data_IF_007167438224
#
_entry.id   IF_007167438224
#
_cell.length_a   1.000
_cell.length_b   1.000
_cell.length_c   1.000
_cell.angle_alpha   90.00
_cell.angle_beta   90.00
_cell.angle_gamma   90.00
#
_symmetry.space_group_name_H-M   'P 1'
#
loop_
_entity.id
_entity.type
_entity.pdbx_description
1 polymer ?
#
# COMPACT_ATOMS: atom_id res chain seq x y z
N UNK A 1 -31.76 -30.05 19.80
CA UNK A 1 -30.26 -30.26 19.85
C UNK A 1 -29.75 -29.62 20.73
N UNK A 2 -28.89 -29.68 21.61
CA UNK A 2 -28.18 -29.06 22.70
C UNK A 2 -26.89 -28.40 22.08
N UNK A 3 -27.26 -27.09 21.84
CA UNK A 3 -25.83 -26.41 21.41
C UNK A 3 -24.92 -26.51 23.05
N UNK A 4 -23.61 -26.96 22.45
CA UNK A 4 -22.92 -27.23 23.53
C UNK A 4 -21.88 -25.23 24.03
N UNK A 5 -21.50 -25.40 24.56
CA UNK A 5 -21.25 -24.27 25.57
C UNK A 5 -19.82 -23.83 24.80
N UNK A 6 -18.97 -24.45 24.02
CA UNK A 6 -18.56 -23.66 22.98
C UNK A 6 -18.88 -23.14 21.71
N UNK A 7 -20.40 -24.07 21.72
CA UNK A 7 -20.70 -23.29 19.92
C UNK A 7 -21.38 -22.26 20.41
N UNK A 8 -21.46 -22.21 21.57
CA UNK A 8 -22.18 -20.72 22.15
C UNK A 8 -21.52 -19.54 22.18
N UNK A 9 -19.87 -20.26 22.63
CA UNK A 9 -18.82 -19.14 22.99
C UNK A 9 -18.78 -18.68 21.79
N UNK A 10 -18.15 -19.50 21.06
CA UNK A 10 -17.80 -19.17 19.57
C UNK A 10 -18.50 -17.99 18.98
N UNK A 11 -20.21 -18.67 18.69
CA UNK A 11 -21.10 -17.80 18.05
C UNK A 11 -21.34 -16.47 18.49
N UNK A 12 -20.98 -15.92 20.00
CA UNK A 12 -20.88 -14.71 20.50
C UNK A 12 -19.38 -13.99 20.21
N UNK A 13 -18.10 -14.98 19.88
CA UNK A 13 -17.03 -14.47 19.60
C UNK A 13 -16.96 -13.62 18.23
N UNK A 14 -17.76 -14.66 17.49
CA UNK A 14 -17.80 -13.89 15.71
C UNK A 14 -19.03 -13.17 15.88
N UNK A 15 -20.28 -12.86 16.62
CA UNK A 15 -21.08 -11.52 16.71
C UNK A 15 -20.25 -10.60 17.66
N UNK A 16 -19.29 -10.60 18.08
CA UNK A 16 -18.70 -9.07 18.75
C UNK A 16 -17.48 -9.17 17.47
N UNK A 17 -16.79 -9.72 16.88
CA UNK A 17 -16.41 -9.66 15.56
C UNK A 17 -16.93 -8.38 14.30
N UNK A 18 -18.06 -8.50 14.71
CA UNK A 18 -19.10 -7.59 13.63
C UNK A 18 -19.50 -6.08 14.50
N UNK A 19 -19.21 -6.18 15.86
CA UNK A 19 -19.94 -5.12 16.73
C UNK A 19 -18.33 -3.98 17.06
N UNK A 20 -16.80 -4.25 16.58
CA UNK A 20 -16.26 -3.36 16.73
C UNK A 20 -15.52 -2.83 15.77
N UNK A 21 -16.21 -2.58 14.80
CA UNK A 21 -15.83 -0.97 13.53
C UNK A 21 -15.42 -0.21 13.98
N UNK A 22 -15.43 0.41 15.35
CA UNK A 22 -14.77 1.57 15.62
C UNK A 22 -14.51 1.98 17.16
N UNK A 23 -13.72 0.62 17.54
CA UNK A 23 -12.15 0.53 19.10
C UNK A 23 -11.26 0.00 18.78
N UNK A 24 -10.62 0.13 17.39
CA UNK A 24 -9.28 0.02 16.44
C UNK A 24 -9.05 1.90 16.89
N UNK A 25 -8.42 2.32 17.63
CA UNK A 25 -8.07 3.70 17.16
C UNK A 25 -7.33 3.69 15.87
N UNK A 26 -7.76 4.31 15.09
CA UNK A 26 -7.14 4.52 13.98
C UNK A 26 -5.36 4.91 13.87
N UNK A 27 -4.75 3.92 14.31
CA UNK A 27 -3.56 3.91 14.13
C UNK A 27 -2.43 4.40 13.50
N UNK A 28 -1.93 5.22 12.43
CA UNK A 28 -1.53 5.59 10.79
C UNK A 28 -0.38 3.90 11.03
N UNK A 29 -0.74 2.87 11.21
CA UNK A 29 -0.25 1.58 11.15
C UNK A 29 -0.19 0.43 9.84
N UNK A 30 -0.06 1.24 8.33
CA UNK A 30 0.27 1.09 7.53
C UNK A 30 1.47 0.14 7.36
N UNK A 31 1.69 -0.99 7.40
CA UNK A 31 3.30 -1.48 7.09
C UNK A 31 3.09 -1.47 5.49
N UNK A 32 4.26 -1.52 5.08
CA UNK A 32 4.39 -1.59 3.74
C UNK A 32 5.48 -2.93 3.62
N UNK A 33 5.15 -3.94 2.50
CA UNK A 33 5.56 -5.13 1.76
C UNK A 33 6.32 -5.11 0.87
N UNK A 34 7.41 -5.65 0.74
CA UNK A 34 8.17 -5.74 -0.88
C UNK A 34 7.95 -7.37 -1.21
N UNK A 35 7.02 -7.07 -2.14
CA UNK A 35 7.01 -8.42 -3.09
C UNK A 35 8.18 -7.87 -4.73
N UNK A 36 9.30 -9.33 -4.22
CA UNK A 36 10.13 -9.65 -5.51
C UNK A 36 9.89 -9.88 -6.57
N UNK A 37 8.53 -10.76 -6.61
CA UNK A 37 8.22 -11.43 -8.08
C UNK A 37 7.60 -10.48 -8.92
N UNK A 38 8.51 -9.89 -10.21
CA UNK A 38 8.06 -9.01 -10.70
C UNK A 38 6.50 -9.58 -11.41
N UNK A 39 6.20 -8.26 -11.52
CA UNK A 39 4.79 -8.20 -12.19
C UNK A 39 4.56 -7.11 -13.00
N UNK A 40 3.48 -6.88 -14.23
CA UNK A 40 3.31 -5.65 -14.57
C UNK A 40 2.28 -5.31 -13.68
N UNK A 41 1.86 -3.34 -13.96
CA UNK A 41 1.36 -2.93 -12.70
C UNK A 41 -0.16 -3.49 -12.34
N UNK A 42 -0.94 -4.13 -13.23
CA UNK A 42 -2.30 -4.14 -12.93
C UNK A 42 -2.29 -5.26 -12.13
N UNK A 43 -1.09 -6.55 -12.45
CA UNK A 43 -1.29 -7.86 -11.98
C UNK A 43 -0.14 -7.10 -10.22
N UNK A 44 0.75 -6.50 -10.16
CA UNK A 44 1.17 -6.08 -9.31
C UNK A 44 0.02 -5.39 -8.10
N UNK A 45 -1.05 -4.59 -8.66
CA UNK A 45 -2.00 -4.53 -7.84
C UNK A 45 -3.34 -5.54 -7.52
N UNK A 46 -3.33 -6.70 -8.38
CA UNK A 46 -4.29 -6.97 -8.16
C UNK A 46 -3.83 -8.46 -6.91
N UNK A 47 -2.24 -8.23 -7.39
CA UNK A 47 -1.87 -8.95 -5.88
C UNK A 47 -2.13 -8.59 -4.42
N UNK A 48 -1.65 -7.29 -4.59
CA UNK A 48 -1.22 -6.60 -3.33
C UNK A 48 -3.16 -6.57 -2.33
N UNK A 49 -3.76 -6.09 -3.83
CA UNK A 49 -5.03 -6.64 -3.00
C UNK A 49 -6.01 -8.25 -2.83
N UNK A 50 -5.23 -9.14 -3.32
CA UNK A 50 -5.03 -10.35 -2.42
C UNK A 50 -4.79 -10.83 -1.53
N UNK A 51 -3.82 -10.28 -1.28
CA UNK A 51 -2.87 -10.43 -0.40
C UNK A 51 -2.71 -9.62 0.98
N UNK A 52 -2.94 -8.66 0.33
CA UNK A 52 -2.81 -7.47 1.80
C UNK A 52 -3.77 -6.09 1.10
N UNK A 53 -3.52 -4.84 1.62
CA UNK A 53 -4.39 -3.93 1.26
C UNK A 53 -4.90 -3.68 -0.20
N UNK A 54 -3.55 -2.99 -0.84
CA UNK A 54 -3.32 -2.60 -2.16
C UNK A 54 -2.19 -1.98 -2.57
N UNK A 55 -1.61 -1.33 -4.07
CA UNK A 55 -0.08 -0.38 -4.16
C UNK A 55 -0.68 0.48 -3.12
N UNK A 56 1.09 1.17 -2.82
CA UNK A 56 0.50 2.20 -1.90
C UNK A 56 0.55 3.54 -2.34
N UNK A 57 -0.66 4.49 -2.11
CA UNK A 57 -0.13 6.13 -2.29
C UNK A 57 -0.06 6.65 -1.38
N UNK A 58 1.28 7.10 -1.96
CA UNK A 58 1.93 8.23 -0.97
C UNK A 58 0.94 9.90 -1.19
N UNK A 59 1.72 9.80 0.26
CA UNK A 59 0.61 11.11 0.76
C UNK A 59 1.31 12.46 1.35
N UNK A 60 2.44 11.90 1.97
CA UNK A 60 4.01 12.22 2.40
C UNK A 60 4.62 12.09 2.47
N UNK A 61 6.32 13.07 2.94
CA UNK A 61 7.65 12.62 2.77
C UNK A 61 8.33 11.47 3.96
N UNK A 62 7.02 11.46 4.94
CA UNK A 62 7.17 10.16 5.89
C UNK A 62 7.09 8.74 4.98
N UNK A 63 6.37 8.81 4.61
CA UNK A 63 5.51 7.26 3.94
C UNK A 63 6.43 7.36 2.82
N UNK A 64 6.77 8.14 2.03
CA UNK A 64 8.35 7.77 1.09
C UNK A 64 8.80 7.53 1.58
N UNK A 65 9.54 7.69 2.49
CA UNK A 65 11.03 7.55 3.69
C UNK A 65 11.23 6.48 3.86
N UNK A 66 9.55 5.75 4.31
CA UNK A 66 9.26 4.63 5.34
C UNK A 66 9.56 3.42 4.21
N UNK A 67 8.64 3.69 2.75
CA UNK A 67 8.88 2.71 1.32
C UNK A 67 10.79 2.62 1.39
N UNK A 68 11.29 4.11 0.98
CA UNK A 68 12.43 4.21 0.32
C UNK A 68 13.45 2.92 1.32
N UNK A 69 13.09 2.96 2.64
CA UNK A 69 14.07 2.55 3.35
C UNK A 69 14.10 0.95 3.51
N UNK A 70 12.74 0.12 2.98
CA UNK A 70 12.73 -1.08 2.93
C UNK A 70 13.40 -1.40 1.01
N UNK A 71 13.60 -0.79 0.87
CA UNK A 71 13.90 -1.14 -1.04
C UNK A 71 14.97 -1.42 -1.15
N UNK A 72 15.38 -2.91 -2.48
CA UNK A 72 16.50 -2.85 -2.38
C UNK A 72 17.31 -2.13 -3.69
N UNK A 73 18.20 -1.98 -3.74
CA UNK A 73 19.15 -0.98 -4.20
C UNK A 73 18.93 -1.29 -5.90
N UNK A 74 19.02 -0.97 -7.02
CA UNK A 74 19.23 -1.36 -8.11
C UNK A 74 17.90 -1.58 -9.02
N UNK A 75 16.39 -0.98 -8.15
CA UNK A 75 15.24 -1.88 -9.16
C UNK A 75 14.54 0.07 -9.06
N UNK A 76 13.43 -0.24 -9.65
CA UNK A 76 12.41 0.64 -10.02
C UNK A 76 11.03 -0.03 -9.21
N UNK A 77 9.87 0.33 -8.46
CA UNK A 77 9.10 -0.59 -7.52
C UNK A 77 7.70 0.50 -7.80
N UNK A 78 6.98 -0.36 -8.11
CA UNK A 78 5.45 -0.07 -8.45
C UNK A 78 4.92 0.68 -7.24
N UNK A 79 4.40 1.50 -7.62
CA UNK A 79 3.69 2.50 -6.27
C UNK A 79 1.88 2.54 -6.93
N UNK A 80 1.10 3.10 -6.28
CA UNK A 80 0.09 3.03 -6.73
C UNK A 80 -0.14 5.09 -6.61
N UNK A 81 0.05 5.67 -8.35
CA UNK A 81 -0.44 6.59 -8.39
C UNK A 81 -1.25 7.08 -9.73
N UNK A 82 -2.43 7.36 -8.85
CA UNK A 82 -3.91 7.76 -9.99
C UNK A 82 -3.08 9.30 -10.01
N UNK A 83 -2.47 9.42 -11.45
CA UNK A 83 -2.70 10.98 -12.05
C UNK A 83 -4.04 11.49 -11.68
N UNK A 84 -4.99 11.90 -10.85
CA UNK A 84 -5.48 12.55 -10.92
C UNK A 84 -5.41 13.64 -12.30
N UNK A 85 -6.31 14.14 -13.18
CA UNK A 85 -5.90 14.57 -14.67
C UNK A 85 -7.12 15.58 -14.33
N UNK A 86 -7.15 16.37 -13.00
CA UNK A 86 -7.74 17.45 -13.24
C UNK A 86 -7.06 18.76 -12.48
N UNK A 87 -6.76 19.32 -13.52
CA UNK A 87 -6.33 20.63 -13.28
C UNK A 87 -7.05 21.44 -12.38
N UNK A 88 -7.16 21.80 -11.30
CA UNK A 88 -7.43 22.60 -10.39
C UNK A 88 -8.71 23.29 -11.10
N UNK A 89 -9.73 23.44 -9.99
CA UNK A 89 -10.91 24.13 -9.07
C UNK A 89 -11.35 24.30 -8.27
N UNK A 90 -10.16 24.13 -7.26
CA UNK A 90 -10.57 24.40 -5.95
C UNK A 90 -9.19 24.19 -4.87
N UNK A 91 -8.26 24.54 -4.77
CA UNK A 91 -7.00 24.83 -3.87
C UNK A 91 -6.54 23.84 -3.28
N UNK A 92 -6.46 22.66 -3.36
CA UNK A 92 -6.18 21.65 -2.77
C UNK A 92 -4.26 21.25 -3.55
N UNK A 93 -3.98 22.21 -3.32
CA UNK A 93 -2.12 22.62 -3.87
C UNK A 93 -1.13 21.85 -2.88
N UNK A 94 -1.61 20.91 -2.19
CA UNK A 94 -0.71 20.10 -1.47
C UNK A 94 -0.82 18.79 -1.81
N UNK A 95 -1.33 17.74 -2.41
CA UNK A 95 -0.84 16.73 -2.39
C UNK A 95 0.77 15.96 -2.78
N UNK A 96 1.53 15.75 -1.34
CA UNK A 96 3.01 15.69 -1.88
C UNK A 96 3.38 14.89 -3.54
N UNK A 97 4.55 15.67 -3.56
CA UNK A 97 5.30 15.05 -4.72
C UNK A 97 6.48 14.82 -4.83
N UNK A 98 6.61 13.84 -5.13
CA UNK A 98 8.41 13.31 -5.58
C UNK A 98 9.12 12.81 -6.79
N UNK A 99 8.19 13.41 -7.38
CA UNK A 99 8.96 13.03 -8.59
C UNK A 99 10.13 13.09 -8.91
N UNK A 100 11.26 12.72 -9.70
CA UNK A 100 12.46 13.00 -10.54
C UNK A 100 12.47 14.34 -11.13
N UNK A 101 13.39 14.98 -11.28
CA UNK A 101 13.98 15.92 -12.40
C UNK A 101 13.70 15.32 -13.46
N UNK A 102 12.65 16.19 -14.49
CA UNK A 102 11.84 16.06 -15.95
C UNK A 102 10.82 14.83 -15.91
N UNK A 103 10.09 14.80 -14.55
CA UNK A 103 9.02 13.71 -14.40
C UNK A 103 7.90 14.44 -13.92
N UNK A 104 6.54 14.16 -14.11
CA UNK A 104 6.50 13.27 -14.83
C UNK A 104 6.53 14.05 -16.45
N UNK A 105 6.39 12.82 -17.01
CA UNK A 105 6.97 13.03 -19.02
C UNK A 105 6.15 12.48 -19.74
N UNK A 106 5.44 13.18 -20.73
CA UNK A 106 4.26 13.02 -21.45
C UNK A 106 4.61 11.52 -22.04
N UNK A 107 5.76 10.85 -22.42
CA UNK A 107 5.85 10.03 -23.58
C UNK A 107 6.43 8.55 -22.41
N UNK A 108 6.03 8.69 -21.44
CA UNK A 108 6.95 7.43 -20.38
C UNK A 108 5.77 6.34 -20.17
N UNK A 109 4.17 6.58 -20.06
CA UNK A 109 3.60 5.46 -19.85
C UNK A 109 2.89 6.27 -18.94
N UNK A 110 1.74 5.59 -18.33
CA UNK A 110 0.98 6.12 -16.93
C UNK A 110 0.97 5.53 -15.42
N UNK A 111 1.79 4.62 -15.85
CA UNK A 111 1.99 4.26 -14.28
C UNK A 111 3.80 4.76 -13.55
N UNK A 112 3.62 4.38 -12.61
CA UNK A 112 4.45 4.99 -11.45
C UNK A 112 5.67 4.23 -10.80
N UNK A 113 6.56 4.06 -11.48
CA UNK A 113 7.81 3.80 -9.93
C UNK A 113 8.75 4.69 -9.32
N UNK A 114 8.74 4.08 -7.87
CA UNK A 114 9.74 4.59 -7.49
C UNK A 114 11.01 3.59 -7.30
N UNK A 115 12.16 4.79 -7.99
CA UNK A 115 13.69 4.55 -7.95
C UNK A 115 14.16 4.42 -6.80
N UNK A 116 15.10 3.39 -6.34
CA UNK A 116 15.84 2.94 -5.17
C UNK A 116 16.96 3.81 -5.36
N UNK A 117 17.89 4.02 -6.65
CA UNK A 117 18.83 4.96 -6.64
C UNK A 117 18.83 6.15 -6.58
N UNK A 118 17.57 6.90 -6.86
CA UNK A 118 17.48 8.04 -6.91
C UNK A 118 16.63 8.32 -5.64
N UNK A 119 16.86 7.82 -4.88
CA UNK A 119 16.37 8.19 -3.23
C UNK A 119 14.66 8.20 -2.72
N UNK A 120 14.37 7.33 -3.54
CA UNK A 120 12.63 6.95 -3.82
C UNK A 120 11.93 7.95 -4.82
N UNK A 121 12.91 8.92 -5.58
CA UNK A 121 11.84 9.33 -6.57
C UNK A 121 11.10 8.85 -7.55
N UNK A 122 10.17 9.12 -7.87
CA UNK A 122 9.19 8.79 -9.16
C UNK A 122 9.52 9.14 -10.35
N UNK A 123 9.43 8.05 -11.00
CA UNK A 123 9.34 8.32 -12.14
C UNK A 123 7.82 7.84 -13.41
N UNK A 124 7.88 8.34 -14.31
CA UNK A 124 6.68 7.18 -15.22
C UNK A 124 7.15 6.35 -16.09
N UNK A 125 6.46 5.29 -15.88
CA UNK A 125 7.08 4.48 -16.63
C UNK A 125 5.43 3.33 -17.62
N UNK A 126 6.13 2.54 -18.32
CA UNK A 126 4.95 1.68 -19.37
C UNK A 126 4.77 0.60 -18.32
N UNK A 127 3.35 0.75 -18.13
CA UNK A 127 2.79 -0.31 -17.31
C UNK A 127 2.91 -1.71 -17.79
N UNK A 128 3.46 -1.97 -18.76
CA UNK A 128 4.01 -3.64 -19.19
C UNK A 128 5.25 -3.83 -18.55
N UNK A 129 6.20 -3.15 -18.01
CA UNK A 129 6.99 -3.37 -16.71
C UNK A 129 7.16 -4.27 -15.91
N UNK A 130 7.45 -5.64 -16.48
CA UNK A 130 7.65 -5.71 -15.34
C UNK A 130 8.65 -5.83 -14.13
N UNK A 131 8.10 -5.56 -13.09
CA UNK A 131 8.87 -4.90 -12.16
C UNK A 131 8.58 -5.52 -10.23
N UNK A 132 9.29 -5.64 -9.14
CA UNK A 132 9.00 -5.71 -7.81
C UNK A 132 8.31 -4.59 -7.56
N UNK A 133 7.85 -4.56 -6.47
CA UNK A 133 6.44 -4.08 -6.06
C UNK A 133 6.48 -4.05 -4.62
N UNK A 134 5.50 -2.97 -4.13
CA UNK A 134 5.15 -2.76 -2.60
C UNK A 134 3.51 -2.83 -2.43
N UNK A 135 3.39 -3.63 -1.57
CA UNK A 135 2.01 -3.34 -1.22
C UNK A 135 1.76 -2.67 0.25
N UNK A 136 0.86 -2.01 0.43
CA UNK A 136 0.61 -1.68 2.05
C UNK A 136 -0.72 -2.46 2.69
N UNK A 137 -0.72 -2.47 3.84
CA UNK A 137 -1.93 -3.22 4.61
C UNK A 137 -1.59 -2.79 6.17
N UNK A 138 -2.77 -3.55 7.13
CA UNK A 138 -2.73 -3.00 8.10
C UNK A 138 -1.12 -4.71 8.68
N UNK A 139 -0.53 -3.28 9.92
CA UNK A 139 0.47 -3.83 10.72
C UNK A 139 -0.17 -4.90 11.40
N UNK A 140 -0.82 -6.71 11.24
CA UNK A 140 -1.23 -6.88 12.13
C UNK A 140 -0.11 -6.78 13.50
N UNK A 141 -0.50 -5.89 14.69
CA UNK A 141 -0.12 -6.23 16.18
C UNK A 141 -1.12 -6.99 17.14
N UNK A 142 -1.70 -7.72 16.23
CA UNK A 142 -2.54 -8.32 17.37
C UNK A 142 -2.29 -10.07 17.47
N UNK A 143 -1.20 -10.21 17.44
CA UNK A 143 -0.59 -11.60 18.38
C UNK A 143 0.43 -10.84 19.56
N UNK A 144 -0.89 -11.23 20.35
CA UNK A 144 -0.56 -11.14 21.54
C UNK A 144 -1.01 -12.46 21.83
N UNK A 145 -0.13 -13.32 21.32
CA UNK A 145 0.04 -14.63 22.07
C UNK A 145 0.70 -14.83 23.32
N UNK A 146 0.20 -13.78 24.22
CA UNK A 146 0.52 -14.28 25.97
C UNK A 146 -0.38 -15.68 25.76
N UNK A 147 0.72 -16.96 25.05
CA UNK A 147 -0.01 -17.96 25.86
C UNK A 147 0.98 -18.02 26.70
N UNK A 148 0.00 -18.56 28.42
CA UNK A 148 0.44 -18.83 29.37
C UNK A 148 0.84 -20.62 29.35
#
# INVERSE_FOLDING_TARGET
MMMSISDILCATVSSLKELMPSLCPSIENDAYFMVLTAKIWTDARSYCRQHYTDLPTIHNSKENNQINKILLSGYYIWIDLFLDSWEWSDQWDLRFKHWAASQPSMSSGDCVGMSTTDSGKWFQQSCDLQQPFVCYGEKTNCEIESDL
#
